data_IF_919263673558
#
_entry.id   IF_919263673558
#
_cell.length_a   1.000
_cell.length_b   1.000
_cell.length_c   1.000
_cell.angle_alpha   90.00
_cell.angle_beta   90.00
_cell.angle_gamma   90.00
#
_symmetry.space_group_name_H-M   'P 1'
#
loop_
_entity.id
_entity.type
_entity.pdbx_description
1 polymer ?
#
# COMPACT_ATOMS: atom_id res chain seq x y z
N UNK A 1 21.72 -49.18 -40.15
CA UNK A 1 20.64 -49.87 -40.05
C UNK A 1 19.73 -49.35 -38.68
N UNK A 2 18.76 -49.11 -38.44
CA UNK A 2 17.67 -49.04 -39.98
C UNK A 2 16.94 -47.75 -39.25
N UNK A 3 16.78 -45.82 -40.27
CA UNK A 3 15.68 -46.59 -41.10
C UNK A 3 14.43 -45.57 -39.62
N UNK A 4 14.47 -44.51 -40.38
CA UNK A 4 12.96 -43.66 -40.38
C UNK A 4 12.35 -43.73 -41.89
N UNK A 5 11.04 -43.01 -42.12
CA UNK A 5 9.81 -42.34 -41.52
C UNK A 5 8.34 -42.84 -42.09
N UNK A 6 7.38 -42.03 -41.65
CA UNK A 6 5.95 -41.63 -42.41
C UNK A 6 5.21 -41.27 -41.65
N UNK A 7 4.53 -39.96 -41.42
CA UNK A 7 3.88 -38.95 -42.25
C UNK A 7 2.34 -39.18 -42.96
N UNK A 8 1.69 -38.31 -42.18
CA UNK A 8 0.63 -38.01 -42.90
C UNK A 8 -0.33 -36.85 -42.38
N UNK A 9 -0.09 -35.53 -42.94
CA UNK A 9 -0.67 -34.75 -43.26
C UNK A 9 -2.75 -34.90 -43.77
N UNK A 10 -3.12 -34.24 -43.31
CA UNK A 10 -4.44 -33.81 -43.63
C UNK A 10 -4.77 -31.64 -43.50
N UNK A 11 -4.97 -31.32 -44.74
CA UNK A 11 -5.07 -29.98 -45.24
C UNK A 11 -6.89 -29.52 -44.65
N UNK A 12 -7.07 -28.08 -44.60
CA UNK A 12 -8.16 -27.01 -43.90
C UNK A 12 -9.41 -27.42 -44.96
N UNK A 13 -10.47 -27.24 -44.26
CA UNK A 13 -11.33 -26.37 -45.20
C UNK A 13 -12.20 -25.15 -44.09
N UNK A 14 -11.89 -23.94 -44.69
CA UNK A 14 -12.55 -22.79 -44.28
C UNK A 14 -14.16 -22.48 -44.49
N UNK A 15 -14.91 -22.02 -43.36
CA UNK A 15 -15.80 -21.41 -43.59
C UNK A 15 -16.38 -20.27 -42.51
N UNK A 16 -16.06 -19.01 -43.10
CA UNK A 16 -16.21 -17.57 -43.04
C UNK A 16 -17.70 -17.55 -43.22
N UNK A 17 -18.94 -17.13 -42.67
CA UNK A 17 -19.58 -16.64 -43.18
C UNK A 17 -19.76 -14.82 -42.36
N UNK A 18 -19.29 -14.09 -43.97
CA UNK A 18 -20.29 -12.55 -44.33
C UNK A 18 -21.16 -13.04 -45.18
N UNK A 19 -22.42 -11.47 -44.10
CA UNK A 19 -23.68 -11.58 -45.01
C UNK A 19 -23.52 -10.19 -45.06
N UNK A 20 -23.56 -9.50 -46.73
CA UNK A 20 -23.31 -8.33 -47.20
C UNK A 20 -24.87 -8.75 -47.98
N UNK A 21 -26.01 -7.65 -47.97
CA UNK A 21 -26.42 -6.85 -48.79
C UNK A 21 -27.18 -5.70 -48.07
N UNK A 22 -26.53 -4.78 -49.46
CA UNK A 22 -27.49 -3.37 -49.64
C UNK A 22 -27.31 -1.94 -48.79
N UNK A 23 -26.87 -1.33 -49.20
CA UNK A 23 -26.75 0.18 -49.43
C UNK A 23 -27.98 0.80 -49.88
N UNK A 24 -28.31 2.05 -49.95
CA UNK A 24 -28.51 3.27 -48.91
C UNK A 24 -29.66 3.94 -49.26
N UNK A 25 -29.81 4.29 -47.63
CA UNK A 25 -30.85 5.79 -47.78
C UNK A 25 -30.45 7.07 -46.79
N UNK A 26 -30.53 7.69 -47.22
CA UNK A 26 -30.41 9.40 -46.15
C UNK A 26 -31.14 9.69 -45.39
N UNK A 27 -30.84 10.69 -44.54
CA UNK A 27 -31.42 11.56 -43.81
C UNK A 27 -32.18 11.13 -42.47
N UNK A 28 -31.51 11.26 -41.37
CA UNK A 28 -31.84 11.64 -40.10
C UNK A 28 -33.17 12.57 -40.18
N UNK A 29 -33.48 13.38 -38.55
CA UNK A 29 -33.17 12.97 -37.52
C UNK A 29 -34.74 12.77 -36.93
N UNK A 30 -35.61 11.75 -35.20
CA UNK A 30 -35.77 12.44 -34.66
C UNK A 30 -35.88 11.11 -34.20
N UNK A 31 -35.51 11.30 -32.51
CA UNK A 31 -35.86 10.54 -31.28
C UNK A 31 -37.02 9.77 -30.77
N UNK A 32 -36.91 8.91 -30.10
CA UNK A 32 -37.13 8.68 -28.73
C UNK A 32 -36.47 7.12 -27.99
N UNK A 33 -35.95 7.58 -27.08
CA UNK A 33 -35.39 6.68 -26.02
C UNK A 33 -36.53 6.63 -25.29
N UNK A 34 -36.91 4.99 -25.25
CA UNK A 34 -37.96 4.81 -23.84
C UNK A 34 -36.70 4.06 -22.76
N UNK A 35 -36.62 5.27 -21.97
CA UNK A 35 -36.51 4.41 -20.37
C UNK A 35 -36.56 4.02 -19.60
N UNK A 36 -36.90 3.11 -18.68
CA UNK A 36 -37.71 2.52 -17.81
C UNK A 36 -36.49 3.17 -16.87
N UNK A 37 -37.35 3.74 -15.43
CA UNK A 37 -37.16 4.22 -14.23
C UNK A 37 -36.40 3.24 -13.34
N UNK A 38 -35.25 3.36 -12.86
CA UNK A 38 -34.79 3.52 -11.71
C UNK A 38 -33.47 4.43 -11.51
N UNK A 39 -33.92 5.40 -10.33
CA UNK A 39 -32.82 5.78 -9.67
C UNK A 39 -32.43 7.41 -10.21
N UNK A 40 -33.44 8.11 -10.66
CA UNK A 40 -32.63 10.05 -10.78
C UNK A 40 -31.02 10.08 -10.79
N UNK A 41 -30.67 9.39 -11.85
CA UNK A 41 -29.51 10.27 -12.56
C UNK A 41 -29.45 10.10 -14.10
N UNK A 42 -29.94 11.51 -14.74
CA UNK A 42 -29.64 11.80 -16.20
C UNK A 42 -28.50 11.91 -16.09
N UNK A 43 -27.64 11.43 -17.18
CA UNK A 43 -25.93 11.87 -17.59
C UNK A 43 -26.40 11.97 -18.71
N UNK A 44 -26.35 13.35 -19.38
CA UNK A 44 -25.88 13.66 -20.50
C UNK A 44 -24.51 13.81 -21.32
N UNK A 45 -24.05 13.32 -22.00
CA UNK A 45 -22.64 13.56 -22.49
C UNK A 45 -23.13 14.40 -23.87
N UNK A 46 -21.82 15.29 -23.51
CA UNK A 46 -22.06 16.00 -24.93
C UNK A 46 -21.14 15.48 -25.62
N UNK A 47 -21.14 15.62 -26.81
CA UNK A 47 -20.31 15.62 -27.95
C UNK A 47 -19.35 16.82 -28.04
N UNK A 48 -18.03 16.42 -28.39
CA UNK A 48 -16.82 17.55 -28.58
C UNK A 48 -16.83 18.68 -29.04
N UNK A 49 -16.08 18.80 -27.86
CA UNK A 49 -15.06 19.42 -27.85
C UNK A 49 -14.44 20.13 -26.19
N UNK A 50 -12.83 20.70 -26.18
CA UNK A 50 -11.95 20.47 -25.28
C UNK A 50 -12.45 21.76 -24.41
N UNK A 51 -13.40 21.36 -23.10
CA UNK A 51 -13.56 21.67 -21.82
C UNK A 51 -13.56 20.93 -20.72
N UNK A 52 -13.24 20.84 -19.50
CA UNK A 52 -13.17 20.07 -18.30
C UNK A 52 -14.86 20.44 -17.65
N UNK A 53 -15.84 19.67 -17.47
CA UNK A 53 -16.82 20.54 -16.86
C UNK A 53 -16.49 20.68 -15.46
N UNK A 54 -17.00 21.56 -14.90
CA UNK A 54 -17.33 22.45 -13.48
C UNK A 54 -18.25 21.63 -13.28
N UNK A 55 -17.92 20.98 -12.38
CA UNK A 55 -19.26 20.48 -11.51
C UNK A 55 -20.25 22.03 -11.02
N UNK A 56 -21.25 22.40 -11.70
CA UNK A 56 -21.82 23.54 -11.02
C UNK A 56 -23.36 22.85 -10.38
N UNK A 57 -23.00 22.62 -9.49
CA UNK A 57 -24.04 22.27 -8.01
C UNK A 57 -25.19 23.70 -7.98
N UNK A 58 -26.36 23.37 -9.35
CA UNK A 58 -26.74 24.61 -9.42
C UNK A 58 -28.15 24.54 -8.25
N UNK A 59 -28.30 25.42 -7.17
CA UNK A 59 -29.50 25.40 -5.91
C UNK A 59 -30.27 25.99 -6.96
N UNK A 60 -31.62 25.45 -7.14
CA UNK A 60 -33.03 25.84 -8.06
C UNK A 60 -32.93 26.60 -6.76
N UNK A 61 -33.50 28.16 -7.29
CA UNK A 61 -34.30 29.16 -6.24
C UNK A 61 -35.45 28.70 -6.14
N UNK A 62 -35.72 27.93 -4.64
CA UNK A 62 -37.23 28.15 -4.90
C UNK A 62 -38.06 27.07 -3.39
N UNK A 63 -37.12 26.74 -2.55
CA UNK A 63 -37.63 25.90 -1.46
C UNK A 63 -36.61 26.69 -0.56
N UNK A 64 -37.36 27.59 0.33
CA UNK A 64 -37.04 28.35 1.48
C UNK A 64 -37.72 27.36 2.73
N UNK A 65 -37.15 26.28 3.13
CA UNK A 65 -37.86 25.66 4.46
C UNK A 65 -37.64 24.17 4.92
N UNK A 66 -35.90 24.03 4.67
CA UNK A 66 -36.01 22.84 4.90
C UNK A 66 -34.15 22.26 6.26
N UNK A 67 -34.43 21.85 7.31
CA UNK A 67 -33.42 21.93 8.31
C UNK A 67 -32.30 21.43 7.21
N UNK A 68 -31.23 21.65 7.73
CA UNK A 68 -30.40 20.83 7.26
C UNK A 68 -29.82 19.77 8.08
N UNK A 69 -30.12 18.58 7.75
CA UNK A 69 -30.36 17.25 8.29
C UNK A 69 -28.88 17.02 7.58
N UNK A 70 -27.58 16.48 8.67
CA UNK A 70 -25.97 16.26 8.17
C UNK A 70 -26.56 15.06 7.83
N UNK A 71 -26.24 14.97 6.30
CA UNK A 71 -26.31 13.46 5.75
C UNK A 71 -24.89 12.74 6.49
N UNK A 72 -24.76 12.47 7.51
CA UNK A 72 -23.50 11.43 7.38
C UNK A 72 -23.78 9.97 6.59
N UNK A 73 -22.57 10.28 5.26
CA UNK A 73 -22.30 9.38 4.90
C UNK A 73 -21.86 8.24 5.27
N UNK A 74 -22.13 7.05 5.54
CA UNK A 74 -21.53 5.75 6.37
C UNK A 74 -20.49 5.75 5.34
N UNK A 75 -19.19 5.55 5.49
CA UNK A 75 -18.43 4.93 4.43
C UNK A 75 -17.99 3.61 4.95
N UNK A 76 -18.73 2.54 3.67
CA UNK A 76 -17.86 1.12 3.41
C UNK A 76 -16.52 0.77 3.32
N UNK A 77 -15.65 0.01 3.80
CA UNK A 77 -14.13 0.02 4.21
C UNK A 77 -13.39 -0.12 2.66
N UNK A 78 -14.14 -0.22 1.44
CA UNK A 78 -13.78 0.47 0.17
C UNK A 78 -13.57 1.79 0.03
N UNK A 79 -14.61 2.35 0.33
CA UNK A 79 -15.14 4.02 0.60
C UNK A 79 -13.95 4.47 1.13
N UNK A 80 -13.52 4.05 2.46
CA UNK A 80 -12.69 4.06 3.61
C UNK A 80 -11.49 4.10 2.93
N UNK A 81 -11.12 3.25 2.26
CA UNK A 81 -9.73 3.44 1.91
C UNK A 81 -9.62 4.61 0.74
N UNK A 82 -10.13 4.67 -0.13
CA UNK A 82 -10.35 5.53 -1.38
C UNK A 82 -10.10 7.28 -1.09
N UNK A 83 -11.14 7.26 0.33
CA UNK A 83 -10.64 8.38 1.01
C UNK A 83 -10.00 8.86 1.37
N UNK A 84 -8.86 8.05 2.25
CA UNK A 84 -8.00 7.80 2.54
C UNK A 84 -6.78 7.95 2.01
N UNK A 85 -6.60 7.44 0.70
CA UNK A 85 -5.32 7.18 -0.42
C UNK A 85 -5.88 8.41 -1.14
N UNK A 86 -7.35 9.46 -1.43
CA UNK A 86 -7.28 10.59 -1.96
C UNK A 86 -7.33 11.68 -0.64
N UNK A 87 -6.58 11.50 0.06
CA UNK A 87 -6.48 12.73 0.63
C UNK A 87 -5.77 12.51 2.49
N UNK A 88 -6.76 11.84 2.59
CA UNK A 88 -6.89 11.43 4.50
C UNK A 88 -4.89 11.28 4.85
N UNK A 89 -4.32 10.30 3.63
CA UNK A 89 -3.01 9.91 4.09
C UNK A 89 -2.14 11.38 4.10
N UNK A 90 -2.33 12.50 3.96
CA UNK A 90 -1.47 13.00 3.75
C UNK A 90 -1.71 14.18 5.61
N UNK A 91 -2.82 13.74 5.86
CA UNK A 91 -3.48 14.74 7.33
C UNK A 91 -2.33 13.51 8.53
N UNK A 92 -2.18 12.34 8.07
CA UNK A 92 -1.36 11.44 9.01
C UNK A 92 0.21 11.39 9.00
N UNK A 93 1.13 12.16 9.87
CA UNK A 93 2.42 12.39 9.99
C UNK A 93 3.23 11.00 9.69
N UNK A 94 4.40 11.01 8.54
CA UNK A 94 4.82 9.65 8.82
C UNK A 94 5.38 9.71 7.26
N UNK A 95 6.25 8.49 7.26
CA UNK A 95 7.05 8.00 6.10
C UNK A 95 6.16 7.24 5.05
N UNK A 96 5.22 7.37 4.25
CA UNK A 96 4.76 6.56 2.95
C UNK A 96 4.52 7.36 1.60
N UNK A 97 5.58 6.72 0.78
CA UNK A 97 4.96 7.17 -0.88
C UNK A 97 3.86 6.86 -0.96
N UNK A 98 3.04 7.69 -2.00
CA UNK A 98 1.68 7.60 -2.42
C UNK A 98 1.68 6.41 -3.52
N UNK A 99 2.99 5.92 -4.12
CA UNK A 99 3.12 5.17 -5.02
C UNK A 99 3.37 3.77 -4.29
N UNK A 100 4.19 4.04 -2.91
CA UNK A 100 4.21 2.63 -2.14
C UNK A 100 2.93 2.33 -1.57
N UNK A 101 2.32 3.21 -1.24
CA UNK A 101 0.99 3.31 -0.96
C UNK A 101 -0.39 2.93 -1.54
N UNK A 102 -0.33 3.33 -2.93
CA UNK A 102 -1.12 2.26 -3.93
C UNK A 102 -0.65 1.16 -4.09
N UNK A 103 0.66 0.62 -4.20
CA UNK A 103 1.03 -0.45 -4.83
C UNK A 103 0.74 -1.57 -3.15
N UNK A 104 0.41 -0.93 -2.09
CA UNK A 104 0.22 -2.21 -0.72
C UNK A 104 -1.49 -2.59 -1.27
N UNK A 105 -2.20 -1.06 -1.35
CA UNK A 105 -4.03 -1.31 -1.56
C UNK A 105 -4.06 -1.99 -2.84
N UNK A 106 -3.49 -2.12 -3.47
CA UNK A 106 -3.55 -2.50 -5.17
C UNK A 106 -3.53 -3.96 -4.86
N UNK A 107 -2.31 -4.37 -3.80
CA UNK A 107 -1.75 -6.03 -4.29
C UNK A 107 -2.60 -6.62 -2.56
N UNK A 108 -3.26 -5.67 -1.57
CA UNK A 108 -4.10 -6.17 -0.89
C UNK A 108 -5.59 -6.77 -1.58
N UNK A 109 -5.97 -5.62 -2.75
CA UNK A 109 -7.36 -5.87 -2.82
C UNK A 109 -7.04 -7.29 -3.81
N UNK A 110 -5.67 -7.69 -5.07
CA UNK A 110 -5.79 -8.20 -5.76
C UNK A 110 -5.71 -10.07 -4.91
N UNK A 111 -4.85 -9.60 -3.69
CA UNK A 111 -5.18 -11.09 -2.75
C UNK A 111 -6.45 -11.08 -2.74
N UNK A 112 -7.27 -10.38 -2.26
CA UNK A 112 -9.21 -10.89 -2.52
C UNK A 112 -9.29 -11.29 -2.88
N UNK A 113 -9.34 -10.37 -4.65
CA UNK A 113 -9.88 -10.97 -5.74
C UNK A 113 -9.62 -12.78 -5.86
N UNK A 114 -7.83 -13.02 -5.34
CA UNK A 114 -7.76 -14.00 -5.97
C UNK A 114 -7.80 -15.17 -4.95
N UNK A 115 -8.50 -14.84 -4.14
CA UNK A 115 -9.28 -16.07 -2.88
C UNK A 115 -8.27 -15.78 -1.27
N UNK A 116 -7.52 -15.29 -1.65
CA UNK A 116 -6.25 -15.19 -0.27
C UNK A 116 -6.76 -14.21 0.43
N UNK A 117 -7.49 -14.38 1.67
CA UNK A 117 -8.42 -13.72 2.98
C UNK A 117 -7.15 -14.43 4.02
N UNK A 118 -7.15 -13.60 5.17
CA UNK A 118 -6.73 -13.59 6.46
C UNK A 118 -6.59 -12.00 7.41
N UNK A 119 -5.86 -12.59 8.48
CA UNK A 119 -5.80 -10.68 8.94
C UNK A 119 -4.47 -9.90 8.31
N UNK A 120 -4.37 -8.82 8.65
CA UNK A 120 -3.22 -7.89 8.20
C UNK A 120 -2.47 -7.21 9.70
N UNK A 121 -1.41 -7.56 9.48
CA UNK A 121 -0.48 -6.90 10.61
C UNK A 121 0.70 -5.64 9.91
N UNK A 122 0.83 -4.83 10.87
CA UNK A 122 2.10 -3.89 11.12
C UNK A 122 2.98 -4.08 12.37
N UNK A 123 4.23 -4.24 12.44
CA UNK A 123 5.28 -4.18 13.65
C UNK A 123 5.59 -2.30 13.18
N UNK A 124 5.48 -1.25 13.72
CA UNK A 124 5.86 -0.15 13.88
C UNK A 124 4.62 0.87 13.22
N UNK A 125 4.15 1.29 14.10
CA UNK A 125 3.04 2.27 13.67
C UNK A 125 3.07 3.25 13.80
N UNK A 126 3.87 3.55 14.18
CA UNK A 126 4.09 5.31 14.58
C UNK A 126 2.86 6.10 15.13
N UNK A 127 2.16 6.91 13.59
CA UNK A 127 0.81 7.65 13.81
C UNK A 127 -0.40 7.00 13.02
N UNK A 128 -0.15 5.46 12.30
CA UNK A 128 -0.72 4.96 11.19
C UNK A 128 -0.61 4.75 9.47
N UNK A 129 0.34 5.70 9.53
CA UNK A 129 0.63 6.29 7.78
C UNK A 129 0.31 4.67 7.26
N UNK A 130 0.92 3.88 6.96
CA UNK A 130 0.71 2.42 6.38
C UNK A 130 -0.27 1.51 6.77
N UNK A 131 -0.10 1.84 8.31
CA UNK A 131 -1.33 0.88 8.79
C UNK A 131 -2.65 1.20 8.62
N UNK A 132 -3.43 2.09 8.42
CA UNK A 132 -4.33 2.60 8.36
C UNK A 132 -4.86 2.27 6.59
N UNK A 133 -3.95 1.50 5.71
CA UNK A 133 -4.45 0.80 4.56
C UNK A 133 -4.40 -0.64 4.75
N UNK A 134 -3.95 -1.08 5.81
CA UNK A 134 -3.93 -2.57 6.10
C UNK A 134 -5.49 -3.04 6.27
N UNK A 135 -5.51 -2.01 7.78
CA UNK A 135 -6.81 -1.72 8.21
C UNK A 135 -8.14 -1.82 7.53
N UNK A 136 -8.18 -0.96 6.31
CA UNK A 136 -9.41 -0.60 5.81
C UNK A 136 -9.67 -1.69 4.82
N UNK A 137 -8.34 -2.30 4.33
CA UNK A 137 -8.18 -3.43 3.26
C UNK A 137 -8.88 -4.92 4.16
N UNK A 138 -9.18 -4.89 4.98
CA UNK A 138 -10.14 -6.14 6.05
C UNK A 138 -11.25 -6.06 5.50
N UNK A 139 -11.98 -7.30 5.55
CA UNK A 139 -13.14 -7.17 4.96
C UNK A 139 -13.62 -9.01 6.60
N UNK A 140 -14.68 -9.04 6.06
CA UNK A 140 -15.53 -10.02 7.45
C UNK A 140 -15.47 -9.93 8.85
N UNK A 141 -14.87 -10.88 8.96
CA UNK A 141 -14.07 -11.28 10.26
C UNK A 141 -12.52 -11.07 10.18
N UNK A 142 -12.07 -10.43 9.11
CA UNK A 142 -10.42 -10.63 9.24
C UNK A 142 -10.51 -9.27 10.27
N UNK A 143 -9.11 -9.44 10.94
CA UNK A 143 -9.05 -8.06 11.82
C UNK A 143 -6.88 -7.74 11.47
N UNK A 144 -6.58 -6.15 11.60
CA UNK A 144 -5.82 -5.81 11.37
C UNK A 144 -4.70 -5.65 12.92
N UNK A 145 -4.00 -5.70 12.58
CA UNK A 145 -3.04 -5.99 13.88
C UNK A 145 -1.87 -4.66 14.07
N UNK A 146 -1.93 -3.76 15.05
CA UNK A 146 -1.16 -2.93 15.16
C UNK A 146 -0.18 -2.83 16.51
N UNK A 147 1.31 -3.13 16.19
CA UNK A 147 2.60 -3.64 16.75
C UNK A 147 3.55 -2.68 17.06
N UNK A 148 3.31 -2.29 18.51
CA UNK A 148 4.42 -0.77 18.19
C UNK A 148 4.01 -0.86 19.70
N UNK A 149 5.76 0.13 20.61
CA UNK A 149 5.91 0.13 21.75
C UNK A 149 5.96 1.69 22.26
N UNK A 150 4.83 2.47 21.27
CA UNK A 150 4.42 3.73 21.65
C UNK A 150 5.08 4.62 22.47
N UNK A 151 4.59 4.81 23.60
CA UNK A 151 5.38 5.65 24.99
C UNK A 151 6.47 4.82 25.76
N UNK A 152 6.82 3.30 25.26
CA UNK A 152 7.69 2.93 25.76
C UNK A 152 8.71 3.74 25.32
N UNK A 153 8.92 4.36 25.17
CA UNK A 153 10.74 4.90 24.29
C UNK A 153 12.00 4.38 24.94
N UNK A 154 11.79 3.86 26.69
CA UNK A 154 12.64 2.99 27.13
C UNK A 154 13.44 1.53 26.09
N UNK A 155 12.60 1.02 25.34
CA UNK A 155 12.53 0.22 23.99
C UNK A 155 12.61 1.00 23.10
N UNK A 156 13.22 1.96 22.67
CA UNK A 156 13.48 2.60 21.45
C UNK A 156 14.83 2.65 21.55
N UNK A 157 15.52 1.43 21.31
CA UNK A 157 17.15 1.48 21.23
C UNK A 157 17.52 2.15 20.18
N UNK A 158 17.12 2.35 18.80
CA UNK A 158 17.64 3.15 18.07
C UNK A 158 17.27 4.73 17.24
N UNK A 159 16.19 5.16 18.33
CA UNK A 159 15.68 6.41 18.86
C UNK A 159 14.94 6.64 16.73
N UNK A 160 14.77 5.84 16.26
CA UNK A 160 13.85 5.96 14.82
C UNK A 160 12.76 6.58 14.71
N UNK A 161 12.38 7.27 16.09
CA UNK A 161 10.82 7.30 16.06
C UNK A 161 9.91 7.52 17.27
N UNK A 162 8.76 8.38 17.41
CA UNK A 162 8.18 8.91 18.77
C UNK A 162 6.42 8.50 18.03
N UNK A 163 6.49 6.94 18.32
CA UNK A 163 4.64 6.93 18.34
C UNK A 163 4.27 7.77 19.32
N UNK A 164 2.53 8.14 19.22
CA UNK A 164 1.71 8.26 19.96
C UNK A 164 -0.02 7.56 19.67
N UNK A 165 0.20 6.86 20.84
CA UNK A 165 -0.88 6.13 20.30
C UNK A 165 -2.52 6.92 20.52
N UNK A 166 -2.82 7.97 21.13
CA UNK A 166 -3.59 8.82 21.18
C UNK A 166 -4.24 9.12 19.93
N UNK A 167 -2.78 9.56 19.04
CA UNK A 167 -3.06 10.54 17.99
C UNK A 167 -3.21 9.24 16.84
N UNK A 168 -2.34 7.61 17.11
CA UNK A 168 -3.24 6.41 16.07
C UNK A 168 -4.89 6.20 16.38
N UNK A 169 -5.38 6.41 17.21
CA UNK A 169 -6.41 5.84 17.92
C UNK A 169 -7.04 6.67 16.85
N UNK A 170 -7.15 8.00 17.11
CA UNK A 170 -7.75 9.47 16.54
C UNK A 170 -7.55 9.10 15.05
N UNK A 171 -6.75 8.89 14.25
CA UNK A 171 -6.52 8.69 12.70
C UNK A 171 -7.40 7.06 12.71
N UNK A 172 -7.82 6.05 13.31
CA UNK A 172 -8.44 4.69 13.54
C UNK A 172 -9.50 5.31 13.24
N UNK A 173 -10.11 6.41 14.21
CA UNK A 173 -11.60 7.01 14.45
C UNK A 173 -12.00 7.42 13.16
N UNK A 174 -11.12 8.31 12.25
CA UNK A 174 -11.15 9.29 11.39
C UNK A 174 -10.85 8.44 9.94
N UNK A 175 -10.30 7.35 9.58
CA UNK A 175 -9.88 7.10 8.47
C UNK A 175 -9.94 5.23 7.92
N UNK A 176 -10.54 4.44 9.08
CA UNK A 176 -10.48 3.20 9.37
C UNK A 176 -11.39 2.91 10.53
N UNK A 177 -13.14 3.96 10.41
CA UNK A 177 -14.05 3.23 11.56
C UNK A 177 -14.68 2.02 11.59
N UNK A 178 -14.84 1.28 10.57
CA UNK A 178 -15.49 0.17 10.31
C UNK A 178 -14.57 -1.30 10.37
N UNK A 179 -13.15 -0.75 10.87
CA UNK A 179 -12.31 -2.14 11.27
C UNK A 179 -11.86 -2.45 12.25
N UNK A 180 -11.74 -3.99 12.04
CA UNK A 180 -11.20 -4.49 13.42
C UNK A 180 -9.88 -4.50 13.91
N UNK A 181 -9.70 -3.57 14.78
CA UNK A 181 -8.16 -3.29 15.05
C UNK A 181 -7.66 -4.32 16.45
N UNK A 182 -6.88 -5.26 16.57
CA UNK A 182 -6.01 -5.24 17.93
C UNK A 182 -4.78 -4.51 17.86
N UNK A 183 -4.78 -3.82 18.96
CA UNK A 183 -3.64 -2.91 19.61
C UNK A 183 -2.54 -3.63 20.44
N UNK A 184 -1.22 -4.06 19.75
CA UNK A 184 -0.65 -4.84 20.69
C UNK A 184 0.67 -4.13 21.22
N UNK A 185 0.70 -3.60 21.98
CA UNK A 185 1.75 -2.55 22.73
C UNK A 185 2.37 -3.28 23.44
N UNK A 186 4.12 -3.29 22.53
CA UNK A 186 4.80 -4.45 22.76
C UNK A 186 5.96 -4.37 21.78
N UNK A 187 7.46 -4.89 22.35
CA UNK A 187 8.57 -4.88 21.19
C UNK A 187 8.74 -6.24 20.23
N UNK A 188 8.38 -6.10 19.65
CA UNK A 188 8.45 -6.83 18.58
C UNK A 188 9.57 -8.70 18.64
N UNK A 189 10.75 -7.72 19.35
CA UNK A 189 11.92 -8.73 20.06
C UNK A 189 11.20 -10.08 20.91
N UNK A 190 10.08 -9.39 21.87
CA UNK A 190 9.24 -9.94 22.87
C UNK A 190 8.04 -11.17 22.87
N UNK A 191 7.63 -10.82 20.76
CA UNK A 191 6.60 -11.33 20.38
C UNK A 191 6.83 -12.55 20.11
N UNK A 192 7.86 -13.12 18.99
CA UNK A 192 8.51 -14.20 18.88
C UNK A 192 8.40 -15.80 19.22
N UNK A 193 8.70 -15.31 21.14
CA UNK A 193 7.72 -16.58 22.18
C UNK A 193 6.81 -16.45 22.51
N UNK A 194 5.77 -15.40 22.12
CA UNK A 194 4.60 -15.20 22.52
C UNK A 194 3.31 -16.35 21.81
N UNK A 195 2.65 -16.11 22.45
CA UNK A 195 1.02 -16.50 21.09
C UNK A 195 0.87 -15.69 19.84
N UNK A 196 1.24 -14.77 20.06
CA UNK A 196 1.33 -13.86 18.99
C UNK A 196 2.22 -14.99 17.74
N UNK A 197 3.02 -15.41 17.39
CA UNK A 197 3.49 -16.08 17.15
C UNK A 197 2.42 -17.49 15.94
N UNK A 198 1.50 -17.63 16.78
CA UNK A 198 0.37 -18.22 16.82
C UNK A 198 -0.67 -18.03 15.20
N UNK A 199 -0.75 -16.48 15.50
CA UNK A 199 -1.64 -15.65 14.74
C UNK A 199 -0.80 -15.80 12.84
N UNK A 200 -2.15 -15.45 12.15
CA UNK A 200 -1.64 -15.99 10.75
C UNK A 200 -2.12 -14.40 9.59
N UNK A 201 -1.47 -13.92 9.12
CA UNK A 201 -1.82 -12.81 8.14
C UNK A 201 -1.17 -13.25 6.49
N UNK A 202 -2.17 -12.30 6.18
CA UNK A 202 -2.14 -12.51 4.32
C UNK A 202 -1.07 -11.01 3.88
N UNK A 203 -1.39 -10.07 4.83
CA UNK A 203 -0.66 -9.08 5.04
C UNK A 203 0.28 -8.66 6.06
N UNK A 204 1.66 -8.43 5.76
CA UNK A 204 2.43 -8.01 6.89
C UNK A 204 3.29 -6.91 6.26
N UNK A 205 3.52 -5.83 7.21
CA UNK A 205 4.54 -4.66 7.15
C UNK A 205 5.46 -4.25 8.30
N UNK A 206 6.78 -4.31 8.00
CA UNK A 206 7.84 -4.52 9.09
C UNK A 206 8.80 -3.42 9.12
N UNK A 207 8.38 -2.18 10.03
CA UNK A 207 8.67 -1.18 10.19
C UNK A 207 9.53 -1.51 12.06
N UNK A 208 9.33 -1.84 12.31
CA UNK A 208 9.64 -2.15 13.76
C UNK A 208 10.93 -1.26 14.85
N UNK A 209 12.03 -1.28 14.14
CA UNK A 209 13.44 -0.58 14.18
C UNK A 209 14.52 -0.80 12.98
N UNK A 210 15.70 -0.18 13.59
CA UNK A 210 16.34 0.13 12.51
C UNK A 210 17.86 -0.61 12.43
N UNK A 211 18.15 -1.50 13.66
CA UNK A 211 19.25 -2.42 13.83
C UNK A 211 18.85 -4.03 12.63
N UNK A 212 20.05 -4.81 12.52
CA UNK A 212 20.39 -5.31 12.18
C UNK A 212 19.32 -6.77 12.37
N UNK A 213 19.46 -6.71 13.91
CA UNK A 213 19.08 -7.60 15.22
C UNK A 213 17.38 -7.61 14.89
N UNK A 214 17.01 -6.66 15.16
CA UNK A 214 15.29 -6.36 15.27
C UNK A 214 14.85 -6.43 13.56
N UNK A 215 15.55 -5.91 12.46
CA UNK A 215 14.62 -6.18 11.15
C UNK A 215 15.00 -7.68 10.85
N UNK A 216 16.18 -8.41 11.52
CA UNK A 216 16.67 -10.17 11.44
C UNK A 216 15.30 -10.82 12.03
N UNK A 217 14.71 -10.13 13.23
CA UNK A 217 14.03 -10.74 14.27
C UNK A 217 12.43 -10.61 13.42
N UNK A 218 11.90 -9.43 12.98
CA UNK A 218 10.53 -8.87 12.35
C UNK A 218 10.52 -9.67 10.86
N UNK A 219 11.11 -10.00 10.29
CA UNK A 219 11.84 -10.45 9.07
C UNK A 219 11.05 -12.37 9.19
N UNK A 220 11.44 -12.94 10.35
CA UNK A 220 11.41 -14.24 10.89
C UNK A 220 10.13 -14.33 11.75
N UNK A 221 9.77 -13.07 12.23
CA UNK A 221 8.50 -13.81 13.03
C UNK A 221 6.86 -13.11 11.83
N UNK A 222 7.73 -12.42 10.73
CA UNK A 222 6.61 -11.94 9.73
C UNK A 222 6.70 -13.77 8.82
N UNK A 223 7.50 -14.45 8.71
CA UNK A 223 8.14 -15.42 8.21
C UNK A 223 7.10 -16.46 8.52
N UNK A 224 6.67 -16.32 10.41
CA UNK A 224 6.48 -17.69 11.05
C UNK A 224 4.95 -17.48 11.11
N UNK A 225 4.18 -16.21 10.90
CA UNK A 225 3.33 -15.70 10.83
C UNK A 225 2.28 -15.51 9.75
N UNK A 226 3.36 -16.55 8.30
CA UNK A 226 2.91 -16.18 7.14
C UNK A 226 1.71 -17.67 6.54
N UNK A 227 0.83 -17.45 6.26
CA UNK A 227 0.07 -18.11 5.01
C UNK A 227 0.63 -18.19 3.62
N UNK A 228 0.43 -19.30 3.14
CA UNK A 228 0.49 -19.41 1.76
C UNK A 228 -0.09 -18.33 0.85
N UNK A 229 1.09 -17.25 0.37
CA UNK A 229 0.81 -16.10 -0.58
C UNK A 229 0.75 -14.93 0.27
N UNK A 230 1.29 -15.18 1.60
CA UNK A 230 1.35 -13.64 2.00
C UNK A 230 2.47 -12.62 1.60
N UNK A 231 2.06 -11.20 2.02
CA UNK A 231 2.64 -10.57 1.19
C UNK A 231 3.66 -9.60 2.54
N UNK A 232 4.73 -9.88 2.77
CA UNK A 232 5.55 -8.73 3.74
C UNK A 232 6.11 -7.65 2.36
N UNK A 233 6.19 -6.63 3.75
CA UNK A 233 6.56 -5.41 3.24
C UNK A 233 7.72 -4.99 4.27
N UNK A 234 8.74 -5.03 3.69
CA UNK A 234 10.24 -4.17 4.67
C UNK A 234 10.26 -3.00 3.89
N UNK A 235 9.92 -2.25 5.16
CA UNK A 235 10.54 -0.56 5.19
C UNK A 235 11.66 -0.33 5.19
N UNK A 236 12.33 0.97 4.76
CA UNK A 236 14.04 1.46 4.61
C UNK A 236 15.06 0.82 4.02
N UNK A 237 14.52 -0.64 3.20
CA UNK A 237 15.60 -1.81 2.96
C UNK A 237 16.66 -0.72 2.21
N UNK A 238 16.71 0.47 1.36
CA UNK A 238 17.70 1.09 0.50
C UNK A 238 17.60 2.64 1.57
N UNK A 239 17.23 2.66 2.86
CA UNK A 239 17.52 4.08 3.65
C UNK A 239 19.08 4.31 4.10
N UNK A 240 19.54 5.28 3.23
CA UNK A 240 21.36 5.12 3.66
C UNK A 240 21.31 5.42 5.61
N UNK A 241 20.39 6.04 5.75
CA UNK A 241 20.83 6.45 7.54
C UNK A 241 20.00 5.62 8.04
N UNK A 242 19.77 4.12 7.69
CA UNK A 242 18.86 2.61 8.32
C UNK A 242 19.84 1.54 7.78
N UNK A 243 21.22 1.75 7.63
CA UNK A 243 21.49 0.82 7.55
C UNK A 243 21.35 -0.46 7.69
N UNK A 244 21.15 -0.68 9.37
CA UNK A 244 20.59 -1.67 10.09
C UNK A 244 20.03 -2.96 8.99
N UNK A 245 19.41 -2.44 8.54
CA UNK A 245 17.75 -2.83 8.00
C UNK A 245 18.41 -3.99 6.38
N UNK A 246 19.32 -3.59 5.95
CA UNK A 246 19.98 -4.03 4.89
C UNK A 246 20.31 -5.15 5.18
N UNK A 247 21.29 -5.00 6.10
CA UNK A 247 22.40 -5.98 7.07
C UNK A 247 21.64 -6.53 7.66
N UNK A 248 20.10 -6.59 8.51
CA UNK A 248 19.44 -7.69 9.20
C UNK A 248 18.46 -8.41 7.66
N UNK A 249 18.51 -7.96 6.62
CA UNK A 249 17.53 -8.43 5.82
C UNK A 249 18.78 -9.47 4.95
N UNK A 250 20.07 -8.86 5.23
CA UNK A 250 21.04 -10.25 4.85
C UNK A 250 21.47 -11.11 5.70
N UNK A 251 21.39 -10.96 7.03
CA UNK A 251 21.55 -12.19 7.96
C UNK A 251 19.87 -12.73 7.92
N UNK A 252 18.93 -12.77 7.69
CA UNK A 252 17.84 -13.34 7.26
C UNK A 252 17.84 -14.10 6.43
N UNK A 253 18.19 -13.65 5.21
CA UNK A 253 19.05 -14.44 4.02
C UNK A 253 20.10 -15.30 4.63
N UNK A 254 21.00 -15.25 4.93
CA UNK A 254 21.75 -16.12 5.38
C UNK A 254 21.66 -17.07 6.62
N UNK A 255 20.63 -16.84 7.25
CA UNK A 255 20.25 -17.99 7.84
C UNK A 255 18.96 -18.70 7.26
N UNK A 256 19.09 -18.65 6.62
CA UNK A 256 18.45 -19.78 5.37
C UNK A 256 16.53 -19.00 5.51
N UNK A 257 16.07 -18.05 5.53
CA UNK A 257 15.41 -17.11 5.51
C UNK A 257 14.60 -17.21 4.15
N UNK A 258 13.01 -18.39 4.24
CA UNK A 258 12.56 -18.67 2.75
C UNK A 258 11.54 -17.68 2.25
N UNK A 259 11.32 -16.61 2.71
CA UNK A 259 10.76 -15.60 2.13
C UNK A 259 10.95 -14.83 0.85
N UNK A 260 10.35 -14.86 -0.26
CA UNK A 260 11.10 -14.28 -1.84
C UNK A 260 10.79 -12.89 -2.18
N UNK A 261 12.17 -12.53 -2.48
CA UNK A 261 11.84 -10.79 -2.71
C UNK A 261 10.94 -11.17 -4.20
N UNK A 262 10.03 -10.49 -4.62
CA UNK A 262 9.39 -10.38 -6.00
C UNK A 262 9.49 -8.09 -6.73
N UNK A 263 9.65 -7.64 -5.39
CA UNK A 263 9.22 -5.96 -6.14
C UNK A 263 10.12 -5.22 -5.11
N UNK A 264 10.12 -3.79 -5.78
CA UNK A 264 10.87 -2.80 -4.06
C UNK A 264 10.27 -1.78 -5.36
N UNK A 265 9.30 -1.04 -4.73
CA UNK A 265 9.07 0.43 -4.85
C UNK A 265 9.06 1.30 -4.10
N UNK A 266 9.47 2.61 -3.80
CA UNK A 266 10.08 3.33 -3.19
C UNK A 266 9.92 3.40 -1.61
N UNK A 267 11.61 2.96 -1.59
CA UNK A 267 11.94 2.38 0.23
C UNK A 267 11.41 1.31 0.37
N UNK A 268 10.22 0.30 -0.24
CA UNK A 268 9.88 -0.80 -0.24
C UNK A 268 10.14 -2.19 -0.50
N UNK A 269 10.54 -3.20 0.24
CA UNK A 269 10.56 -4.25 -0.23
C UNK A 269 9.37 -5.37 -0.75
N UNK A 270 9.13 -6.05 -1.33
CA UNK A 270 8.07 -6.89 -1.31
C UNK A 270 8.43 -8.53 -1.46
N UNK A 271 8.30 -9.14 -0.29
CA UNK A 271 8.59 -10.47 -0.06
C UNK A 271 6.89 -11.34 -0.08
N UNK A 272 7.06 -12.57 -0.37
CA UNK A 272 6.03 -13.26 -0.21
C UNK A 272 6.92 -14.83 -0.12
N UNK A 273 5.58 -15.81 0.23
CA UNK A 273 6.11 -17.38 0.82
C UNK A 273 6.81 -18.37 -0.55
N UNK A 274 6.69 -18.08 -1.80
CA UNK A 274 7.14 -18.82 -2.90
C UNK A 274 7.40 -18.33 -4.19
N UNK A 275 8.41 -18.80 -5.19
CA UNK A 275 8.62 -18.12 -6.46
C UNK A 275 7.18 -18.20 -7.52
N UNK A 276 6.32 -18.94 -7.10
CA UNK A 276 4.75 -19.10 -8.09
C UNK A 276 4.11 -17.63 -7.38
N UNK A 277 3.84 -17.27 -6.42
CA UNK A 277 3.43 -15.81 -5.96
C UNK A 277 4.59 -14.99 -6.13
N UNK A 278 5.35 -15.21 -6.08
CA UNK A 278 6.11 -14.37 -6.31
C UNK A 278 6.08 -13.49 -8.16
N UNK A 279 6.24 -14.26 -8.54
CA UNK A 279 5.90 -14.43 -10.04
C UNK A 279 4.71 -13.85 -10.18
N UNK A 280 3.56 -14.25 -9.21
CA UNK A 280 2.27 -13.63 -9.29
C UNK A 280 2.18 -12.37 -9.49
N UNK A 281 2.45 -12.08 -8.16
CA UNK A 281 2.32 -10.56 -7.87
C UNK A 281 3.28 -9.24 -8.92
N UNK A 282 4.52 -10.36 -9.09
CA UNK A 282 5.33 -8.98 -9.82
C UNK A 282 4.62 -8.68 -11.04
N UNK A 283 4.20 -9.70 -11.69
CA UNK A 283 3.19 -9.69 -13.18
C UNK A 283 2.11 -8.99 -12.78
N UNK A 284 1.29 -8.87 -11.81
CA UNK A 284 0.20 -7.94 -11.01
C UNK A 284 0.56 -6.64 -11.02
N UNK A 285 1.79 -6.27 -10.50
CA UNK A 285 2.36 -4.85 -10.31
C UNK A 285 2.58 -4.56 -11.49
N UNK A 286 3.30 -4.90 -12.48
CA UNK A 286 4.05 -4.91 -13.67
C UNK A 286 2.90 -4.15 -14.75
N UNK A 287 1.45 -5.03 -14.74
CA UNK A 287 0.32 -4.83 -15.19
C UNK A 287 -0.64 -3.61 -15.03
N UNK A 288 -0.55 -3.83 -13.74
CA UNK A 288 -1.01 -2.33 -13.02
C UNK A 288 -0.66 -1.24 -13.37
N UNK A 289 0.87 -1.16 -12.92
CA UNK A 289 1.97 -0.15 -13.02
C UNK A 289 2.77 0.14 -13.71
N UNK A 290 2.37 0.10 -15.01
CA UNK A 290 3.84 -0.44 -16.37
C UNK A 290 4.35 1.03 -16.40
N UNK A 291 3.52 2.38 -16.16
CA UNK A 291 4.67 3.65 -16.24
C UNK A 291 5.03 3.72 -15.02
N UNK A 292 5.72 2.82 -14.04
CA UNK A 292 6.30 3.12 -12.31
C UNK A 292 7.37 2.24 -12.68
N UNK A 293 7.57 1.08 -13.71
CA UNK A 293 9.13 0.68 -13.98
C UNK A 293 10.08 1.13 -14.19
N UNK A 294 10.76 0.77 -13.06
CA UNK A 294 11.86 1.89 -13.31
C UNK A 294 13.04 0.55 -13.87
N UNK A 295 13.52 -0.70 -13.37
CA UNK A 295 14.57 -1.69 -13.80
C UNK A 295 13.81 -2.93 -13.66
N UNK A 296 14.16 -3.85 -14.16
CA UNK A 296 13.62 -5.16 -14.55
C UNK A 296 14.60 -6.12 -15.43
N UNK A 297 15.07 -7.21 -15.27
CA UNK A 297 14.84 -7.88 -14.23
C UNK A 297 16.20 -7.05 -13.18
N UNK A 298 16.05 -7.25 -11.83
CA UNK A 298 17.05 -7.10 -10.85
C UNK A 298 17.56 -7.99 -9.57
N UNK A 299 18.87 -8.23 -9.49
CA UNK A 299 19.08 -9.25 -8.86
C UNK A 299 18.71 -9.04 -7.49
N UNK A 300 18.56 -9.91 -6.65
CA UNK A 300 18.25 -9.74 -5.08
C UNK A 300 18.70 -10.97 -4.51
N UNK A 301 19.52 -10.93 -3.55
CA UNK A 301 19.71 -12.57 -2.72
C UNK A 301 19.43 -14.14 -3.35
N UNK A 302 19.86 -13.70 -4.48
CA UNK A 302 19.46 -14.68 -5.32
C UNK A 302 18.04 -14.94 -6.17
N UNK A 303 16.98 -13.91 -5.44
CA UNK A 303 15.96 -14.13 -6.57
C UNK A 303 15.80 -12.58 -7.63
N UNK A 304 14.74 -12.62 -8.47
CA UNK A 304 14.45 -11.71 -9.61
C UNK A 304 13.47 -11.05 -9.50
N UNK A 305 14.00 -9.49 -8.81
CA UNK A 305 12.74 -8.55 -8.81
C UNK A 305 12.16 -7.49 -9.70
N UNK A 306 11.22 -6.65 -9.35
CA UNK A 306 11.23 -5.46 -10.49
C UNK A 306 11.41 -4.45 -9.26
N UNK A 307 11.77 -3.20 -10.20
CA UNK A 307 12.23 -2.08 -9.49
C UNK A 307 11.39 -0.68 -9.46
N UNK A 308 10.23 -0.27 -9.26
CA UNK A 308 9.61 0.71 -9.64
C UNK A 308 10.17 1.76 -8.98
N UNK A 309 10.02 2.92 -9.96
CA UNK A 309 10.24 4.38 -9.41
C UNK A 309 9.19 5.44 -8.78
N UNK A 310 9.17 5.96 -8.62
CA UNK A 310 8.18 7.65 -7.87
C UNK A 310 7.45 7.16 -8.88
N UNK A 311 5.89 7.36 -8.94
CA UNK A 311 4.74 7.77 -10.51
C UNK A 311 4.81 8.96 -10.25
N UNK A 312 5.13 10.00 -11.06
CA UNK A 312 4.48 11.53 -11.36
C UNK A 312 2.76 11.50 -10.84
N UNK A 313 2.79 11.41 -9.88
CA UNK A 313 1.47 11.82 -9.61
C UNK A 313 0.46 12.21 -10.77
N UNK A 314 -0.66 12.18 -10.91
CA UNK A 314 -1.66 12.55 -11.68
C UNK A 314 -2.03 14.18 -10.97
N UNK A 315 -1.06 14.82 -10.01
CA UNK A 315 -1.32 16.10 -8.86
C UNK A 315 0.55 16.12 -10.06
N UNK A 316 0.07 17.19 -10.40
CA UNK A 316 1.34 18.21 -10.56
C UNK A 316 2.00 18.50 -8.99
N UNK A 317 3.04 17.63 -8.00
CA UNK A 317 3.43 18.48 -6.94
C UNK A 317 4.74 19.06 -8.05
N UNK A 318 5.25 20.46 -8.08
CA UNK A 318 6.24 20.78 -9.23
C UNK A 318 7.58 20.32 -8.39
N UNK A 319 8.55 20.00 -9.14
CA UNK A 319 9.51 19.55 -8.90
C UNK A 319 10.39 20.09 -7.99
N UNK A 320 9.92 21.46 -7.58
CA UNK A 320 10.31 22.15 -6.17
C UNK A 320 10.07 21.84 -4.89
N UNK A 321 8.76 21.57 -4.80
CA UNK A 321 7.89 20.76 -3.90
C UNK A 321 8.52 19.68 -3.20
N UNK A 322 9.22 18.30 -4.32
CA UNK A 322 9.87 17.09 -4.20
C UNK A 322 10.80 17.15 -3.39
N UNK A 323 11.44 18.76 -4.05
CA UNK A 323 13.25 18.66 -3.06
C UNK A 323 12.87 19.55 -1.87
N UNK A 324 12.03 20.45 -1.60
CA UNK A 324 11.22 20.61 -0.35
C UNK A 324 11.07 20.16 0.57
N UNK A 325 10.24 18.54 0.21
CA UNK A 325 9.96 17.96 0.88
C UNK A 325 10.94 16.81 1.14
N UNK A 326 11.80 16.48 0.70
CA UNK A 326 12.99 15.64 1.18
C UNK A 326 13.90 16.68 1.82
N UNK A 327 14.78 18.43 1.37
CA UNK A 327 14.88 19.14 2.24
C UNK A 327 14.12 19.13 3.86
N UNK A 328 12.75 18.97 3.80
CA UNK A 328 12.43 19.47 5.06
C UNK A 328 12.24 17.67 6.00
N UNK A 329 12.29 16.48 4.97
CA UNK A 329 12.72 15.29 5.90
C UNK A 329 14.13 15.35 6.38
N UNK A 330 14.87 15.84 5.60
CA UNK A 330 16.26 15.75 5.94
C UNK A 330 16.73 16.81 7.17
N UNK A 331 16.07 18.27 7.31
CA UNK A 331 15.71 19.47 8.08
C UNK A 331 15.32 18.87 9.60
N UNK A 332 13.85 18.05 8.98
CA UNK A 332 13.60 17.49 10.57
C UNK A 332 14.44 16.37 11.34
N UNK A 333 14.51 15.61 10.27
CA UNK A 333 15.70 14.57 10.61
C UNK A 333 17.15 15.23 11.64
N UNK A 334 17.79 16.33 11.23
CA UNK A 334 18.71 16.85 11.53
C UNK A 334 18.14 17.80 12.60
N UNK A 335 17.37 18.67 12.97
CA UNK A 335 16.10 19.13 13.87
C UNK A 335 16.29 17.58 15.52
N UNK A 336 15.84 17.24 15.10
CA UNK A 336 15.39 15.95 15.64
C UNK A 336 16.86 15.17 16.59
N UNK A 337 18.26 15.21 15.52
CA UNK A 337 19.33 14.85 16.09
C UNK A 337 20.28 16.12 16.77
N UNK A 338 19.59 17.58 16.62
CA UNK A 338 20.45 18.87 17.12
C UNK A 338 19.52 19.27 18.57
N UNK A 339 18.23 18.84 18.69
CA UNK A 339 17.52 18.69 19.94
C UNK A 339 18.36 17.92 21.24
N UNK A 340 18.82 16.98 21.09
CA UNK A 340 19.83 16.38 21.95
C UNK A 340 20.86 16.76 22.24
N UNK A 341 22.15 17.44 21.34
CA UNK A 341 22.46 18.66 21.46
C UNK A 341 23.01 19.77 22.29
N UNK A 342 21.55 20.26 22.55
CA UNK A 342 21.61 21.53 23.45
C UNK A 342 20.76 20.88 24.75
N UNK A 343 20.06 19.94 24.87
CA UNK A 343 19.68 19.71 26.41
C UNK A 343 20.42 18.40 26.69
N UNK A 344 21.41 17.85 26.03
CA UNK A 344 22.36 16.67 26.69
C UNK A 344 23.48 17.33 27.57
N UNK A 345 24.18 18.91 27.43
CA UNK A 345 24.99 19.22 28.20
C UNK A 345 24.71 19.73 29.85
N UNK A 346 23.64 20.36 30.47
CA UNK A 346 23.08 20.62 31.48
C UNK A 346 23.20 19.73 32.60
N UNK A 347 22.99 17.94 32.29
CA UNK A 347 23.30 17.87 33.50
C UNK A 347 24.25 17.03 34.14
N UNK A 348 25.57 17.65 33.58
CA UNK A 348 27.06 17.31 33.99
C UNK A 348 27.71 18.28 34.79
N UNK A 349 26.88 19.54 35.30
CA UNK A 349 27.61 20.66 36.05
C UNK A 349 26.86 20.36 37.72
N UNK A 350 25.85 19.52 37.33
CA UNK A 350 25.36 19.66 39.47
C UNK A 350 25.99 18.82 40.42
N UNK A 351 26.59 18.25 39.74
CA UNK A 351 27.70 16.74 41.39
C UNK A 351 28.81 17.58 41.23
N UNK A 352 29.12 18.34 41.14
CA UNK A 352 31.05 19.23 41.19
C UNK A 352 30.58 20.71 41.93
N UNK A 353 30.14 20.84 43.06
CA UNK A 353 29.92 22.02 44.12
C UNK A 353 29.84 20.85 45.61
#
# INVERSE_FOLDING_TARGET
MRRDPCRRRGKAITQRREVHTGSPCENGPQGRAVGEIFAGVIVVRPSCSRRWPVLKVGLHPGLTGGRREDIRVELTGQNSLDHYLGGGIKEVVGWLSLTSAEFIAHLARFQTNIGITGDTCEIGIHHGKLFLILANVTSGNERAVAVDIFSDQHKNVDQSGYGDRQIFEGHLRKFAPHSAVDIVQESSLDLTNSDFAKRKFRMFSVDGGHTSEITQNDLALAQTCAIPGSIVVLDDILNSHWLGVIEGTARYFIASGGLVPFAISPNKLYLTTSDDFAKRYADELKRAFKDAISKEPVEFFGSQLVVFGERPSQWHVPPAELELARARHELTTIRNTISWRITAPLRWVRSAF
#
